data_IF_753407626139
#
_entry.id   IF_753407626139
#
_cell.length_a   1.000
_cell.length_b   1.000
_cell.length_c   1.000
_cell.angle_alpha   90.00
_cell.angle_beta   90.00
_cell.angle_gamma   90.00
#
_symmetry.space_group_name_H-M   'P 1'
#
loop_
_entity.id
_entity.type
_entity.pdbx_description
1 polymer ?
#
# COMPACT_ATOMS: atom_id res chain seq x y z
N UNK A 1 6.71 -29.38 -21.53
CA UNK A 1 7.01 -28.33 -21.62
C UNK A 1 6.66 -26.65 -21.64
N UNK A 2 6.76 -26.97 -20.00
CA UNK A 2 6.36 -25.68 -19.30
C UNK A 2 7.07 -24.36 -19.61
N UNK A 3 6.43 -23.54 -19.96
CA UNK A 3 6.66 -22.40 -20.15
C UNK A 3 6.51 -21.82 -19.02
N UNK A 4 7.50 -21.24 -18.33
CA UNK A 4 7.36 -20.13 -17.24
C UNK A 4 6.50 -19.21 -17.91
N UNK A 5 5.75 -18.75 -16.80
CA UNK A 5 4.76 -17.45 -17.27
C UNK A 5 6.18 -16.41 -16.83
N UNK A 6 6.34 -15.68 -17.88
CA UNK A 6 7.34 -13.94 -17.60
C UNK A 6 6.01 -13.61 -16.75
N UNK A 7 6.07 -13.90 -15.16
CA UNK A 7 5.26 -13.01 -14.53
C UNK A 7 6.00 -11.14 -14.73
N UNK A 8 4.99 -10.55 -15.51
CA UNK A 8 5.09 -9.36 -15.28
C UNK A 8 5.69 -9.05 -14.60
N UNK A 9 7.24 -8.18 -14.54
CA UNK A 9 7.84 -8.03 -13.27
C UNK A 9 6.35 -6.12 -13.23
N UNK A 10 6.06 -6.24 -11.95
CA UNK A 10 5.23 -4.72 -11.35
C UNK A 10 5.72 -3.24 -12.44
N UNK A 11 5.14 -2.38 -13.02
CA UNK A 11 6.03 -1.68 -13.20
C UNK A 11 6.84 -0.68 -12.44
N UNK A 12 6.65 -0.69 -10.82
CA UNK A 12 7.27 -0.11 -9.70
C UNK A 12 8.63 -0.56 -9.83
N UNK A 13 9.21 -1.66 -10.35
CA UNK A 13 10.67 -1.96 -10.27
C UNK A 13 10.79 -0.69 -11.23
N UNK A 14 10.70 0.44 -12.00
CA UNK A 14 11.24 2.05 -12.28
C UNK A 14 11.17 2.71 -11.69
N UNK A 15 11.04 2.27 -10.33
CA UNK A 15 10.74 3.73 -9.56
C UNK A 15 12.54 3.73 -8.68
N UNK A 16 12.94 4.74 -8.24
CA UNK A 16 13.99 5.31 -7.17
C UNK A 16 15.02 4.18 -7.61
N UNK A 17 15.69 4.09 -9.01
CA UNK A 17 16.65 3.30 -9.13
C UNK A 17 16.60 1.47 -8.45
N UNK A 18 15.58 1.37 -8.49
CA UNK A 18 15.32 -0.11 -7.73
C UNK A 18 15.94 -1.56 -8.68
N UNK A 19 16.24 -1.03 -9.83
CA UNK A 19 16.60 -2.32 -10.15
C UNK A 19 18.51 -1.93 -10.62
N UNK A 20 19.23 -0.81 -9.69
CA UNK A 20 20.90 -0.68 -9.52
C UNK A 20 20.89 -1.32 -7.95
N UNK A 21 19.73 -1.47 -7.69
CA UNK A 21 19.97 -1.66 -5.97
C UNK A 21 20.51 -3.79 -5.99
N UNK A 22 20.35 -4.33 -7.05
CA UNK A 22 20.54 -5.43 -7.55
C UNK A 22 21.72 -5.70 -8.39
N UNK A 23 22.32 -4.69 -9.17
CA UNK A 23 23.10 -4.76 -10.13
C UNK A 23 24.77 -5.43 -9.72
N UNK A 24 25.27 -5.47 -9.85
CA UNK A 24 26.79 -5.91 -9.66
C UNK A 24 27.40 -4.90 -9.69
N UNK A 25 28.26 -3.78 -8.88
CA UNK A 25 28.93 -3.08 -8.73
C UNK A 25 30.73 -3.55 -9.00
N UNK A 26 31.35 -2.75 -9.50
CA UNK A 26 32.79 -3.10 -9.33
C UNK A 26 32.99 -2.50 -8.34
N UNK A 27 34.14 -3.64 -7.51
CA UNK A 27 34.24 -2.73 -5.75
C UNK A 27 35.52 -2.21 -6.01
N UNK A 28 36.01 -1.12 -4.88
CA UNK A 28 37.23 -0.35 -5.11
C UNK A 28 38.36 -2.02 -5.18
N UNK A 29 39.31 -1.96 -5.56
CA UNK A 29 40.46 -3.40 -5.66
C UNK A 29 40.55 -3.40 -4.03
N UNK A 30 41.10 -2.16 -3.08
CA UNK A 30 41.23 -2.28 -2.04
C UNK A 30 40.73 -1.90 -0.77
N UNK A 31 39.55 -2.33 -1.10
CA UNK A 31 38.15 -2.08 -0.46
C UNK A 31 37.15 -3.43 -0.45
N UNK A 32 37.77 -4.07 -1.23
CA UNK A 32 37.15 -5.40 -1.71
C UNK A 32 37.20 -6.34 -0.02
N UNK A 33 36.05 -7.28 0.40
CA UNK A 33 35.49 -8.33 1.36
C UNK A 33 36.79 -9.09 1.85
N UNK A 34 37.69 -9.28 0.78
CA UNK A 34 38.63 -10.02 1.57
C UNK A 34 39.92 -9.47 1.46
N UNK A 35 39.90 -8.01 1.62
CA UNK A 35 41.06 -6.88 2.70
C UNK A 35 40.65 -6.52 3.57
N UNK A 36 41.60 -6.41 4.66
CA UNK A 36 41.20 -5.71 5.85
C UNK A 36 40.88 -4.56 6.12
N UNK A 37 41.18 -4.01 5.43
CA UNK A 37 40.20 -2.31 4.97
C UNK A 37 38.65 -2.80 4.84
N UNK A 38 38.91 -3.56 3.77
CA UNK A 38 37.17 -3.78 3.34
C UNK A 38 36.57 -4.28 4.58
N UNK A 39 37.04 -5.47 5.16
CA UNK A 39 36.55 -5.99 6.49
C UNK A 39 35.71 -4.98 7.78
N UNK A 40 36.68 -4.08 7.54
CA UNK A 40 37.04 -3.04 9.06
C UNK A 40 35.90 -2.15 8.43
N UNK A 41 35.72 -1.68 7.25
CA UNK A 41 34.94 -0.69 7.07
C UNK A 41 33.46 -1.41 7.12
N UNK A 42 33.25 -2.72 6.50
CA UNK A 42 31.87 -3.54 6.59
C UNK A 42 31.67 -3.44 8.47
N UNK A 43 32.55 -4.01 9.48
CA UNK A 43 32.21 -3.87 10.84
C UNK A 43 31.61 -2.42 11.42
N UNK A 44 32.47 -1.59 10.63
CA UNK A 44 32.17 0.00 11.52
C UNK A 44 30.70 0.44 10.83
N UNK A 45 30.70 -0.22 9.54
CA UNK A 45 29.09 0.21 8.64
C UNK A 45 28.25 -0.77 9.64
N UNK A 46 28.39 -1.67 10.02
CA UNK A 46 27.45 -2.70 10.67
C UNK A 46 27.27 -2.14 12.13
N UNK A 47 28.09 -1.56 12.74
CA UNK A 47 27.56 -1.05 14.16
C UNK A 47 27.25 -0.04 13.88
N UNK A 48 27.30 0.93 13.07
CA UNK A 48 26.91 2.23 13.08
C UNK A 48 25.35 2.11 13.10
N UNK A 49 24.75 1.42 11.85
CA UNK A 49 23.70 0.94 11.46
C UNK A 49 23.04 0.08 12.35
N UNK A 50 23.47 -0.48 13.19
CA UNK A 50 22.77 -1.64 14.36
C UNK A 50 22.30 -0.30 15.25
N UNK A 51 23.14 0.55 15.54
CA UNK A 51 23.22 1.74 16.45
C UNK A 51 21.96 1.97 16.21
N UNK A 52 21.84 2.88 15.24
CA UNK A 52 21.20 3.63 14.49
C UNK A 52 19.55 3.17 14.73
N UNK A 53 19.51 1.73 14.26
CA UNK A 53 18.06 1.17 13.79
C UNK A 53 17.96 0.71 15.41
N UNK A 54 18.49 0.38 16.13
CA UNK A 54 17.73 -0.09 17.72
C UNK A 54 17.60 0.93 18.64
N UNK A 55 18.19 2.24 18.00
CA UNK A 55 17.95 3.66 18.76
C UNK A 55 16.73 4.26 18.18
N UNK A 56 16.30 4.26 17.20
CA UNK A 56 15.42 4.40 16.43
C UNK A 56 14.40 4.05 16.08
N UNK A 57 13.88 2.57 16.63
CA UNK A 57 12.93 1.64 16.48
C UNK A 57 12.97 0.99 15.11
N UNK A 58 14.06 0.85 13.95
CA UNK A 58 13.50 0.41 12.85
C UNK A 58 14.55 -1.26 12.96
N UNK A 59 13.50 -1.56 12.87
CA UNK A 59 13.82 -3.80 12.81
C UNK A 59 14.73 -4.19 11.87
N UNK A 60 15.74 -4.65 12.18
CA UNK A 60 16.83 -5.26 11.08
C UNK A 60 16.81 -5.40 9.74
N UNK A 61 15.94 -6.23 9.68
CA UNK A 61 14.88 -6.89 8.35
C UNK A 61 14.61 -5.17 7.63
N UNK A 62 14.36 -3.93 7.95
CA UNK A 62 14.41 -3.14 7.04
C UNK A 62 15.00 -2.81 6.16
N UNK A 63 16.44 -3.00 6.65
CA UNK A 63 17.55 -2.47 6.12
C UNK A 63 18.22 -3.32 4.35
N UNK A 64 17.12 -4.28 4.68
CA UNK A 64 17.24 -4.93 3.37
C UNK A 64 15.97 -4.76 2.16
N UNK A 65 15.22 -4.00 2.53
CA UNK A 65 14.38 -3.38 1.80
C UNK A 65 15.02 -2.60 0.66
N UNK A 66 14.63 -2.78 -0.84
CA UNK A 66 15.17 -1.95 -1.84
C UNK A 66 15.20 -0.52 -1.93
N UNK A 67 14.05 -0.18 -1.36
CA UNK A 67 14.01 1.49 -1.37
C UNK A 67 15.23 2.37 -0.58
N UNK A 68 15.16 1.19 1.10
CA UNK A 68 16.24 1.76 2.20
C UNK A 68 17.42 1.49 1.60
N UNK A 69 18.07 0.10 0.72
CA UNK A 69 19.20 0.25 -0.27
C UNK A 69 19.55 1.39 -1.01
N UNK A 70 18.45 1.88 -2.30
CA UNK A 70 18.57 2.47 -2.69
C UNK A 70 18.82 4.15 -2.35
N UNK A 71 18.32 4.00 -0.97
CA UNK A 71 18.03 5.37 -0.49
C UNK A 71 20.15 6.07 0.45
N UNK A 72 20.36 4.54 0.56
CA UNK A 72 21.83 4.77 1.27
C UNK A 72 23.06 4.92 -0.14
N UNK A 73 22.66 3.91 -1.48
CA UNK A 73 23.32 4.19 -2.30
C UNK A 73 23.37 5.60 -3.05
N UNK A 74 22.03 6.13 -3.22
CA UNK A 74 22.08 7.90 -3.80
C UNK A 74 22.92 8.80 -2.70
N UNK A 75 22.98 8.79 -1.24
CA UNK A 75 23.63 8.93 -0.42
C UNK A 75 24.99 8.91 -0.36
N UNK A 76 25.63 7.68 -0.68
CA UNK A 76 26.61 7.45 -1.47
C UNK A 76 27.46 8.21 -2.68
N UNK A 77 26.45 8.46 -3.49
CA UNK A 77 26.62 9.05 -4.76
C UNK A 77 26.84 10.57 -4.79
N UNK A 78 26.24 11.20 -3.41
CA UNK A 78 25.86 12.69 -3.65
C UNK A 78 27.91 12.78 -3.13
N UNK A 79 28.24 14.01 -2.95
CA UNK A 79 29.12 14.95 -2.62
C UNK A 79 29.37 15.29 -0.85
N UNK A 80 30.63 14.93 -0.75
CA UNK A 80 30.54 15.60 0.89
C UNK A 80 30.24 16.81 1.03
N UNK A 81 29.34 17.20 2.15
CA UNK A 81 29.07 18.48 2.22
C UNK A 81 27.65 18.81 1.50
N UNK A 82 26.40 17.81 1.32
CA UNK A 82 25.13 18.29 0.68
C UNK A 82 24.37 17.79 2.13
N UNK A 83 23.92 18.35 3.15
CA UNK A 83 22.91 18.23 3.96
C UNK A 83 21.69 17.08 3.79
N UNK A 84 21.78 16.59 4.62
CA UNK A 84 20.48 15.02 4.76
C UNK A 84 19.17 15.77 4.96
N UNK A 85 18.44 15.53 4.21
CA UNK A 85 17.10 16.31 4.40
C UNK A 85 16.50 16.36 5.36
N UNK A 86 15.78 17.60 5.73
CA UNK A 86 15.03 17.22 7.39
C UNK A 86 13.58 16.71 6.94
N UNK A 87 13.59 16.10 8.39
CA UNK A 87 12.52 15.57 8.62
C UNK A 87 10.57 16.14 7.69
N UNK A 88 10.89 17.55 7.80
CA UNK A 88 10.06 18.08 7.44
C UNK A 88 9.80 18.26 6.07
N UNK A 89 11.42 17.97 5.30
CA UNK A 89 11.09 18.04 3.72
C UNK A 89 10.53 16.74 3.46
N UNK A 90 11.00 15.57 4.30
CA UNK A 90 10.70 14.19 4.13
C UNK A 90 8.97 13.93 4.51
N UNK A 91 8.71 14.68 5.42
CA UNK A 91 7.37 14.34 5.24
C UNK A 91 6.62 16.21 5.25
N UNK A 92 7.03 16.58 4.38
CA UNK A 92 6.15 17.36 3.34
C UNK A 92 6.27 17.40 2.19
N UNK A 93 6.93 18.32 1.31
CA UNK A 93 7.31 18.22 -0.06
C UNK A 93 7.69 16.98 -0.82
N UNK A 94 8.52 15.80 -0.18
CA UNK A 94 8.69 14.92 -0.67
C UNK A 94 8.08 13.47 -0.38
N UNK A 95 7.13 13.89 0.67
CA UNK A 95 5.77 12.82 0.70
C UNK A 95 4.28 13.60 -0.66
N UNK A 96 4.68 14.94 -0.85
CA UNK A 96 3.65 15.17 -1.69
C UNK A 96 3.96 14.56 -3.16
N UNK A 97 5.10 14.90 -3.51
CA UNK A 97 5.82 14.36 -4.98
C UNK A 97 5.89 12.37 -4.71
N UNK A 98 6.17 11.52 -3.59
CA UNK A 98 5.54 10.96 -3.68
C UNK A 98 3.76 10.18 -4.00
N UNK A 99 2.79 10.97 -3.42
CA UNK A 99 1.90 10.87 -3.37
C UNK A 99 1.64 11.38 -4.65
N UNK A 100 1.69 12.31 -5.45
CA UNK A 100 1.23 12.63 -6.76
C UNK A 100 2.25 11.73 -8.10
N UNK A 101 3.51 11.30 -7.39
CA UNK A 101 3.99 9.83 -8.35
C UNK A 101 2.77 8.59 -8.17
N UNK A 102 2.56 8.23 -7.29
CA UNK A 102 1.15 7.07 -7.32
C UNK A 102 0.07 7.78 -7.82
N UNK A 103 -0.52 8.65 -7.89
CA UNK A 103 -1.92 9.44 -8.16
C UNK A 103 -1.92 9.34 -10.03
N UNK A 104 -0.39 9.67 -10.25
CA UNK A 104 0.03 9.66 -11.44
C UNK A 104 -0.18 8.10 -12.79
N UNK A 105 0.17 7.31 -11.36
CA UNK A 105 0.07 5.53 -12.00
C UNK A 105 -1.35 5.24 -11.81
N UNK A 106 -1.66 5.42 -10.87
CA UNK A 106 -3.67 5.46 -10.38
C UNK A 106 -4.34 5.71 -12.21
N UNK A 107 -3.91 7.02 -12.47
CA UNK A 107 -4.73 7.91 -13.51
C UNK A 107 -4.00 6.61 -14.84
N UNK A 108 -3.03 5.92 -15.25
CA UNK A 108 -2.52 5.04 -15.95
C UNK A 108 -4.19 4.27 -15.96
N UNK A 109 -4.07 3.21 -14.71
CA UNK A 109 -4.90 2.19 -14.60
C UNK A 109 -6.35 2.07 -14.41
N UNK A 110 -6.84 3.56 -14.42
CA UNK A 110 -8.22 4.21 -14.58
C UNK A 110 -8.72 4.18 -16.15
N UNK A 111 -7.63 3.76 -16.68
CA UNK A 111 -8.42 3.76 -18.11
C UNK A 111 -9.09 2.29 -18.61
N UNK A 112 -8.38 1.50 -17.51
CA UNK A 112 -8.90 -0.20 -17.74
C UNK A 112 -10.52 -0.17 -17.33
N UNK A 113 -10.87 0.87 -16.35
CA UNK A 113 -12.41 0.95 -15.44
C UNK A 113 -13.54 0.31 -16.27
N UNK A 114 -13.33 1.13 -17.71
CA UNK A 114 -14.12 1.65 -18.68
C UNK A 114 -14.19 -0.15 -19.60
N UNK A 115 -13.21 -1.29 -19.50
CA UNK A 115 -13.56 -2.56 -20.33
C UNK A 115 -13.48 -3.52 -19.07
N UNK A 116 -12.69 -3.13 -18.16
CA UNK A 116 -12.61 -4.26 -16.97
C UNK A 116 -14.01 -4.00 -15.87
N UNK A 117 -14.60 -3.40 -15.61
CA UNK A 117 -15.20 -2.75 -14.72
C UNK A 117 -14.57 -2.81 -13.40
N UNK A 118 -15.34 -2.21 -12.14
CA UNK A 118 -14.50 -1.99 -11.02
C UNK A 118 -15.65 -3.00 -10.05
N UNK A 119 -14.54 -3.13 -8.92
CA UNK A 119 -15.03 -3.81 -7.95
C UNK A 119 -14.61 -2.80 -6.82
N UNK A 120 -15.49 -2.22 -5.95
CA UNK A 120 -15.42 -1.93 -5.08
C UNK A 120 -15.22 -2.51 -3.46
N UNK A 121 -14.34 -2.40 -2.37
CA UNK A 121 -14.18 -2.87 -1.42
C UNK A 121 -14.11 -2.20 -0.55
N UNK A 122 -15.41 -2.05 0.32
CA UNK A 122 -14.84 -1.45 1.85
C UNK A 122 -15.18 -2.30 2.71
N UNK A 123 -13.74 -2.12 3.87
CA UNK A 123 -13.89 -2.95 5.04
C UNK A 123 -13.44 -1.93 6.04
N UNK A 124 -14.20 -2.01 7.61
CA UNK A 124 -14.34 -1.47 8.52
C UNK A 124 -13.73 -2.37 9.85
N UNK A 125 -12.29 -1.19 10.49
CA UNK A 125 -12.16 -2.05 11.68
C UNK A 125 -12.35 -1.19 13.07
N UNK A 126 -12.59 -1.78 14.13
CA UNK A 126 -12.28 -1.49 15.49
C UNK A 126 -11.33 -1.75 16.15
N UNK A 127 -10.39 -0.77 16.71
CA UNK A 127 -9.31 -1.19 17.47
C UNK A 127 -9.95 -1.00 18.55
N UNK A 128 -9.04 -1.81 19.69
CA UNK A 128 -9.23 -1.95 21.46
C UNK A 128 -9.66 -0.53 22.18
N UNK A 129 -9.09 0.63 21.64
CA UNK A 129 -9.70 1.63 22.04
C UNK A 129 -10.43 2.42 21.85
N UNK A 130 -11.51 1.58 21.31
CA UNK A 130 -12.93 2.55 19.95
C UNK A 130 -12.66 3.30 18.80
N UNK A 131 -11.23 3.63 18.67
CA UNK A 131 -10.72 4.06 16.99
C UNK A 131 -11.31 2.94 15.91
N UNK A 132 -11.70 3.97 15.33
CA UNK A 132 -12.71 3.32 14.36
C UNK A 132 -12.30 3.69 12.93
N UNK A 133 -11.86 2.65 12.04
CA UNK A 133 -11.70 3.38 10.51
C UNK A 133 -12.40 2.16 9.41
N UNK A 134 -12.51 3.25 8.39
CA UNK A 134 -13.65 2.50 7.09
C UNK A 134 -12.34 2.72 5.84
N UNK A 135 -11.36 1.48 5.48
CA UNK A 135 -10.83 1.59 4.49
C UNK A 135 -11.93 1.39 2.77
N UNK A 136 -11.71 1.97 2.14
CA UNK A 136 -11.90 1.84 0.74
C UNK A 136 -11.00 1.77 -0.20
N UNK A 137 -10.80 -0.01 -0.64
CA UNK A 137 -10.00 -0.57 -2.36
C UNK A 137 -10.94 -0.60 -3.34
N UNK A 138 -10.15 -0.22 -4.55
CA UNK A 138 -11.07 -0.13 -5.80
C UNK A 138 -9.72 -1.69 -6.64
N UNK A 139 -10.70 -2.83 -7.64
CA UNK A 139 -9.75 -3.34 -8.08
C UNK A 139 -10.42 -3.34 -9.41
N UNK A 140 -10.00 -3.45 -10.25
CA UNK A 140 -10.15 -3.29 -11.31
C UNK A 140 -8.86 -4.08 -12.25
N UNK A 141 -9.00 -4.88 -13.24
CA UNK A 141 -7.67 -5.29 -14.48
C UNK A 141 -6.64 -6.25 -13.58
N UNK A 142 -7.22 -7.03 -12.22
CA UNK A 142 -5.88 -7.62 -11.75
C UNK A 142 -5.00 -6.98 -10.61
N UNK A 143 -5.33 -5.64 -10.51
CA UNK A 143 -5.01 -5.08 -9.91
C UNK A 143 -5.52 -4.23 -8.28
N UNK A 144 -5.20 -4.23 -7.53
CA UNK A 144 -5.58 -2.99 -5.90
C UNK A 144 -5.46 -1.98 -5.81
N UNK A 145 -6.32 -1.08 -5.41
CA UNK A 145 -5.37 0.36 -5.28
C UNK A 145 -6.70 0.96 -3.74
N UNK A 146 -5.78 1.12 -3.22
CA UNK A 146 -5.97 1.91 -2.37
C UNK A 146 -6.92 3.23 -2.56
N UNK A 147 -7.93 3.74 -2.66
CA UNK A 147 -8.83 4.91 -2.49
C UNK A 147 -8.68 5.72 -1.40
N UNK A 148 -9.17 5.52 0.09
CA UNK A 148 -9.23 6.65 0.84
C UNK A 148 -9.65 5.64 2.32
N UNK A 149 -9.14 6.06 3.13
CA UNK A 149 -9.65 5.79 4.73
C UNK A 149 -10.42 6.93 5.06
N UNK A 150 -10.65 6.72 6.00
CA UNK A 150 -12.23 7.60 6.93
C UNK A 150 -11.84 6.78 8.36
N UNK A 151 -11.64 8.35 9.30
CA UNK A 151 -11.96 8.07 10.36
C UNK A 151 -13.07 7.83 10.80
N UNK A 152 -13.39 6.70 11.57
CA UNK A 152 -14.93 6.99 12.32
C UNK A 152 -14.77 6.76 13.45
N UNK A 153 -13.78 6.97 13.84
CA UNK A 153 -13.62 7.05 15.39
C UNK A 153 -15.07 7.79 15.94
N UNK A 154 -15.40 7.64 17.20
CA UNK A 154 -16.74 8.02 18.08
C UNK A 154 -18.08 8.33 17.18
N UNK A 155 -17.75 7.63 16.39
CA UNK A 155 -18.94 7.75 15.30
C UNK A 155 -19.44 5.91 15.13
N UNK A 156 -21.37 6.64 15.30
CA UNK A 156 -21.89 4.82 15.55
C UNK A 156 -21.83 4.78 13.75
N UNK A 157 -21.55 4.21 13.51
CA UNK A 157 -21.36 2.92 11.87
C UNK A 157 -22.56 2.60 11.72
N UNK A 158 -23.92 3.93 11.51
CA UNK A 158 -25.23 3.56 11.09
C UNK A 158 -25.02 3.98 9.71
N UNK A 159 -25.48 2.93 8.97
CA UNK A 159 -26.10 2.91 7.84
C UNK A 159 -26.24 3.99 6.66
N UNK A 160 -26.79 4.92 7.39
CA UNK A 160 -26.71 6.39 6.86
C UNK A 160 -25.28 6.73 6.41
N UNK A 161 -24.37 7.19 7.54
CA UNK A 161 -23.23 7.19 7.02
C UNK A 161 -22.14 6.44 6.39
N UNK A 162 -22.33 5.21 6.30
CA UNK A 162 -21.66 4.11 5.74
C UNK A 162 -22.12 4.41 4.02
N UNK A 163 -23.48 4.47 3.71
CA UNK A 163 -24.03 4.67 2.48
C UNK A 163 -23.11 5.76 1.85
N UNK A 164 -23.10 6.87 2.82
CA UNK A 164 -22.89 8.30 2.33
C UNK A 164 -21.10 8.17 1.65
N UNK A 165 -20.47 7.38 2.66
CA UNK A 165 -19.41 7.30 2.20
C UNK A 165 -18.86 6.18 1.19
N UNK A 166 -19.15 5.29 1.25
CA UNK A 166 -19.75 4.32 -0.11
C UNK A 166 -19.98 4.91 -1.24
N UNK A 167 -20.93 5.45 -1.27
CA UNK A 167 -21.68 6.57 -2.37
C UNK A 167 -20.55 7.69 -2.85
N UNK A 168 -20.04 8.47 -2.01
CA UNK A 168 -18.95 9.51 -2.54
C UNK A 168 -17.63 8.75 -3.28
N UNK A 169 -17.22 7.46 -2.84
CA UNK A 169 -16.51 6.54 -3.30
C UNK A 169 -16.69 6.30 -4.61
N UNK A 170 -18.25 5.57 -4.92
CA UNK A 170 -19.05 5.15 -6.38
C UNK A 170 -18.55 6.49 -7.26
N UNK A 171 -19.50 7.46 -6.93
CA UNK A 171 -19.09 8.82 -7.75
C UNK A 171 -17.50 9.24 -8.04
N UNK A 172 -17.04 9.34 -7.32
CA UNK A 172 -15.64 9.40 -7.55
C UNK A 172 -14.86 8.47 -8.41
N UNK A 173 -15.16 6.97 -8.18
CA UNK A 173 -14.98 6.22 -9.47
C UNK A 173 -15.36 6.26 -10.64
N UNK A 174 -16.87 6.92 -10.80
CA UNK A 174 -17.55 6.71 -12.23
C UNK A 174 -18.65 5.56 -11.97
N UNK A 175 -19.49 6.07 -11.38
CA UNK A 175 -20.69 4.88 -11.17
C UNK A 175 -20.84 4.16 -12.35
N UNK A 176 -20.84 4.25 -13.36
CA UNK A 176 -20.98 3.78 -14.81
C UNK A 176 -20.01 2.44 -14.70
N UNK A 177 -18.71 2.96 -14.28
CA UNK A 177 -17.64 1.35 -14.46
C UNK A 177 -17.66 0.83 -12.89
N UNK A 178 -18.57 1.19 -11.71
CA UNK A 178 -18.85 0.06 -10.73
C UNK A 178 -19.55 -0.86 -10.79
N UNK A 179 -19.00 -1.98 -10.90
CA UNK A 179 -19.76 -3.52 -11.29
C UNK A 179 -20.50 -4.24 -9.84
N UNK A 180 -19.59 -4.10 -8.94
CA UNK A 180 -19.44 -4.82 -7.48
C UNK A 180 -19.32 -4.31 -6.90
N UNK A 181 -19.85 -4.48 -5.30
CA UNK A 181 -19.41 -3.79 -3.88
C UNK A 181 -19.27 -4.89 -2.80
N UNK A 182 -18.11 -4.95 -2.69
CA UNK A 182 -17.63 -6.19 -1.79
C UNK A 182 -17.24 -5.26 -0.31
N UNK A 183 -18.59 -5.51 1.00
CA UNK A 183 -18.50 -5.05 2.32
C UNK A 183 -18.18 -6.04 3.01
N UNK A 184 -18.09 -5.84 4.46
CA UNK A 184 -18.49 -6.37 5.77
C UNK A 184 -19.26 -7.14 5.62
N UNK A 185 -20.76 -8.41 7.08
CA UNK A 185 -21.76 -8.94 6.12
C UNK A 185 -22.56 -8.25 7.41
N UNK A 186 -21.91 -7.25 8.21
CA UNK A 186 -22.87 -6.05 9.05
C UNK A 186 -24.04 -5.74 8.62
N UNK A 187 -24.95 -5.93 9.37
CA UNK A 187 -26.84 -5.12 9.13
C UNK A 187 -26.23 -4.08 8.54
N UNK A 188 -25.88 -2.60 9.24
CA UNK A 188 -25.52 -1.61 9.41
C UNK A 188 -24.74 -1.49 7.28
N UNK A 189 -23.67 -1.80 7.17
CA UNK A 189 -23.36 -2.45 5.64
C UNK A 189 -24.56 -3.29 4.94
N UNK A 190 -25.06 -3.74 4.98
CA UNK A 190 -26.22 -4.62 4.30
C UNK A 190 -26.97 -3.36 3.91
N UNK A 191 -28.04 -2.98 4.49
CA UNK A 191 -28.56 -1.98 4.75
C UNK A 191 -28.27 -0.96 3.69
N UNK A 192 -27.13 -0.42 3.67
CA UNK A 192 -26.26 0.77 3.19
C UNK A 192 -26.05 0.34 1.60
N UNK A 193 -26.01 -1.18 1.18
CA UNK A 193 -25.42 -1.74 0.25
C UNK A 193 -27.12 -1.56 -0.69
N UNK A 194 -28.26 -2.30 0.40
CA UNK A 194 -29.18 -2.68 -0.43
C UNK A 194 -29.70 -1.31 -1.11
N UNK A 195 -30.09 -0.03 -0.27
CA UNK A 195 -30.49 1.11 -0.77
C UNK A 195 -29.82 1.53 -1.74
N UNK A 196 -27.96 1.59 -2.29
CA UNK A 196 -27.14 1.84 -3.02
C UNK A 196 -27.15 1.22 -3.99
N UNK A 197 -27.83 -0.05 -4.00
CA UNK A 197 -28.23 -1.09 -5.40
C UNK A 197 -29.27 -0.67 -5.92
N UNK A 198 -30.23 -0.18 -4.99
CA UNK A 198 -31.53 0.27 -5.73
C UNK A 198 -31.52 1.63 -6.12
N UNK A 199 -30.45 2.17 -6.02
CA UNK A 199 -30.17 3.43 -6.38
C UNK A 199 -29.22 3.10 -8.38
N UNK A 200 -28.53 2.38 -7.89
CA UNK A 200 -27.56 1.98 -8.95
C UNK A 200 -27.91 -0.07 -9.18
N UNK A 201 -29.04 -0.16 -10.17
CA UNK A 201 -29.11 -1.80 -9.91
C UNK A 201 -28.51 -2.32 -11.14
N UNK A 202 -27.46 -1.88 -11.62
CA UNK A 202 -26.81 -2.21 -12.25
C UNK A 202 -25.34 -3.02 -11.51
N UNK A 203 -25.27 -2.44 -10.48
CA UNK A 203 -24.31 -3.16 -9.25
C UNK A 203 -24.66 -3.80 -8.15
N UNK A 204 -24.12 -4.91 -8.35
CA UNK A 204 -23.67 -6.30 -7.52
C UNK A 204 -23.35 -6.07 -6.25
N UNK A 205 -23.95 -6.14 -5.13
CA UNK A 205 -23.19 -6.09 -4.01
C UNK A 205 -23.00 -7.65 -3.08
N UNK A 206 -22.20 -8.24 -2.74
CA UNK A 206 -21.45 -9.41 -2.16
C UNK A 206 -20.92 -9.00 -0.73
N UNK A 207 -21.33 -9.99 0.33
CA UNK A 207 -20.50 -10.10 1.83
C UNK A 207 -19.19 -10.38 1.38
N UNK A 208 -18.17 -9.69 2.33
CA UNK A 208 -16.47 -9.83 1.91
C UNK A 208 -16.61 -11.70 2.53
N UNK A 209 -16.04 -12.69 1.80
CA UNK A 209 -16.08 -13.83 1.75
C UNK A 209 -15.13 -14.68 3.46
N UNK A 210 -14.05 -13.22 3.57
CA UNK A 210 -13.38 -13.76 4.37
C UNK A 210 -13.97 -13.58 5.91
N UNK A 211 -14.62 -11.97 6.06
CA UNK A 211 -15.55 -12.16 7.44
C UNK A 211 -16.49 -13.58 7.25
N UNK A 212 -17.18 -13.82 6.23
CA UNK A 212 -18.30 -14.92 6.40
C UNK A 212 -17.56 -15.55 6.74
N UNK A 213 -16.53 -16.56 6.43
CA UNK A 213 -16.15 -17.76 6.83
C UNK A 213 -15.39 -17.24 8.20
N UNK A 214 -15.03 -16.45 8.76
CA UNK A 214 -15.15 -16.11 9.99
C UNK A 214 -15.86 -16.10 10.86
N UNK A 215 -17.38 -16.06 11.02
CA UNK A 215 -18.32 -16.09 11.50
C UNK A 215 -19.06 -17.74 11.11
N UNK A 216 -18.24 -18.25 10.14
CA UNK A 216 -18.75 -19.61 10.00
C UNK A 216 -17.76 -20.48 11.28
N UNK A 217 -16.68 -20.23 11.48
CA UNK A 217 -15.99 -20.94 12.32
C UNK A 217 -16.35 -20.58 13.62
N UNK A 218 -16.71 -19.13 14.03
CA UNK A 218 -16.77 -18.58 15.07
C UNK A 218 -18.28 -19.48 15.67
N UNK A 219 -19.23 -20.17 14.58
CA UNK A 219 -20.53 -20.27 14.84
C UNK A 219 -19.94 -22.22 15.30
N UNK A 220 -19.35 -22.95 14.42
CA UNK A 220 -18.70 -24.24 14.84
C UNK A 220 -17.63 -24.30 16.50
N UNK A 221 -16.64 -23.38 16.69
CA UNK A 221 -16.47 -22.89 17.90
C UNK A 221 -17.26 -23.18 19.33
N UNK A 222 -18.94 -22.74 19.00
CA UNK A 222 -19.73 -22.99 19.99
C UNK A 222 -19.84 -24.43 20.39
#
# INVERSE_FOLDING_TARGET
MFTQSQSHVPERVRDYHLGLSSAPRQQWIDAGPWTVKGKTSRELLGRAWAKACHAVGIPGRKVDDPYFKATIMETQKQRVGIKIPTSKEIDGKYLDENVKEIENEIEKWKKEWDECGVTLMCDSWMGPMRNSVINFLVYSGGTVYFMKSVDATDKIQHHQCLLKEIKAVVIKVGYHNVVQIVTDNGSNYKKACEILTDEFPHMAWQPSLAHTINLMLKDIEK
#
